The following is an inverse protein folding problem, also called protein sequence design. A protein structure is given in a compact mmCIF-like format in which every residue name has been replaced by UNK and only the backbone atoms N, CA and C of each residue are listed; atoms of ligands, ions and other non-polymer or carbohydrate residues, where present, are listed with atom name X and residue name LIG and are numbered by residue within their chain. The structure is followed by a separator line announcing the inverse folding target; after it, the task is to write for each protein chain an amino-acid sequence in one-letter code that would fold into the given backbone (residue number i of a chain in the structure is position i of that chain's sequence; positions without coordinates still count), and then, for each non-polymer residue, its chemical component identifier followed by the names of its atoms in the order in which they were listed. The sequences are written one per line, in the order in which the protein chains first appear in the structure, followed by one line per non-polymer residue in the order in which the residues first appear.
data_IF_798541101500
#
_entry.id   IF_798541101500
#
_cell.length_a   1.000
_cell.length_b   1.000
_cell.length_c   1.000
_cell.angle_alpha   90.00
_cell.angle_beta   90.00
_cell.angle_gamma   90.00
#
_symmetry.space_group_name_H-M   'P 1'
#
loop_
_entity.id
_entity.type
_entity.pdbx_description
1 polymer ?
#
# COMPACT_ATOMS: atom_id res chain seq x y z
N UNK A 1 9.07 23.75 -12.68
CA UNK A 1 9.75 22.95 -11.44
C UNK A 1 8.81 21.29 -12.04
N UNK A 2 9.73 20.18 -12.48
CA UNK A 2 8.80 19.13 -12.63
C UNK A 2 8.82 18.27 -11.05
N UNK A 3 7.40 18.06 -10.58
CA UNK A 3 7.28 17.54 -9.21
C UNK A 3 8.06 16.40 -9.07
N UNK A 4 8.97 16.23 -8.22
CA UNK A 4 9.53 14.53 -7.84
C UNK A 4 7.90 13.23 -7.64
N UNK A 5 7.36 14.19 -6.72
CA UNK A 5 6.01 13.28 -6.54
C UNK A 5 5.17 14.23 -6.87
N UNK A 6 3.78 13.81 -7.54
CA UNK A 6 2.73 14.61 -7.61
C UNK A 6 1.98 14.85 -6.12
N UNK A 7 1.89 15.93 -5.83
CA UNK A 7 0.93 16.57 -4.74
C UNK A 7 -0.05 16.10 -3.94
N UNK A 8 -1.07 15.51 -5.04
CA UNK A 8 -2.14 14.79 -4.70
C UNK A 8 -1.94 13.81 -3.82
N UNK A 9 -0.22 12.67 -4.51
CA UNK A 9 0.05 11.36 -3.83
C UNK A 9 0.62 11.52 -2.41
N UNK A 10 1.23 13.10 -1.98
CA UNK A 10 1.55 13.36 -0.87
C UNK A 10 0.53 13.44 -0.03
N UNK A 11 -0.64 14.12 -0.48
CA UNK A 11 -1.90 14.27 0.10
C UNK A 11 -2.40 13.58 0.72
N UNK A 12 -2.68 12.04 -0.26
CA UNK A 12 -3.11 10.69 0.19
C UNK A 12 -2.34 9.84 0.44
N UNK A 13 -1.22 9.84 0.78
CA UNK A 13 -0.02 9.00 1.86
C UNK A 13 -0.36 9.62 3.23
N UNK A 14 -0.10 11.12 3.15
CA UNK A 14 -0.45 11.70 4.48
C UNK A 14 -1.73 11.33 5.29
N UNK A 15 -3.00 11.60 4.61
CA UNK A 15 -4.54 11.06 5.14
C UNK A 15 -4.11 9.55 5.28
N UNK A 16 -3.99 9.32 4.26
CA UNK A 16 -4.08 7.31 4.87
C UNK A 16 -2.75 7.03 6.36
N UNK A 17 -2.24 7.92 6.40
CA UNK A 17 -1.26 7.65 7.38
C UNK A 17 -1.87 7.98 8.93
N UNK A 18 -2.32 9.19 8.63
CA UNK A 18 -3.50 9.91 9.44
C UNK A 18 -4.44 8.96 9.97
N UNK A 19 -5.30 8.45 9.05
CA UNK A 19 -6.64 7.58 9.25
C UNK A 19 -5.82 5.80 10.00
N UNK A 20 -4.67 5.88 9.58
CA UNK A 20 -3.93 4.16 9.91
C UNK A 20 -2.84 4.51 10.24
N UNK A 21 -1.88 4.83 10.89
CA UNK A 21 -0.46 4.52 11.35
C UNK A 21 -0.29 3.69 10.85
N UNK A 22 -0.29 2.61 11.02
CA UNK A 22 0.55 1.42 9.98
C UNK A 22 0.67 1.19 8.58
N UNK A 23 -0.01 2.07 7.72
CA UNK A 23 0.05 2.64 6.43
C UNK A 23 1.78 2.86 6.44
N UNK A 24 1.85 3.73 7.10
CA UNK A 24 3.76 4.10 7.30
C UNK A 24 4.54 2.93 6.15
N UNK A 25 3.97 1.29 6.63
CA UNK A 25 4.86 0.74 6.22
C UNK A 25 4.44 0.02 4.92
N UNK A 26 3.93 0.76 4.19
CA UNK A 26 3.32 0.55 2.83
C UNK A 26 4.04 2.18 1.99
N UNK A 27 3.63 3.08 2.70
CA UNK A 27 4.13 4.17 2.01
C UNK A 27 5.45 4.59 1.56
N UNK A 28 6.17 4.40 3.19
CA UNK A 28 7.70 4.25 2.83
C UNK A 28 8.56 3.81 2.41
N UNK A 29 8.34 2.66 1.92
CA UNK A 29 9.13 1.92 1.06
C UNK A 29 8.63 2.43 -0.32
N UNK A 30 7.37 2.38 -0.80
CA UNK A 30 7.24 3.26 -2.35
C UNK A 30 7.93 4.17 -2.37
N UNK A 31 7.83 5.09 -1.19
CA UNK A 31 9.01 6.68 -1.12
C UNK A 31 10.36 6.36 -1.73
N UNK A 32 10.61 5.64 -0.56
CA UNK A 32 12.39 5.07 -0.65
C UNK A 32 12.92 4.90 -2.06
N UNK A 33 11.82 3.79 -2.91
CA UNK A 33 11.68 3.05 -4.02
C UNK A 33 11.74 4.42 -4.87
N UNK A 34 11.02 4.98 -5.12
CA UNK A 34 11.01 6.14 -6.13
C UNK A 34 12.17 6.99 -6.02
N UNK A 35 12.51 7.68 -4.41
CA UNK A 35 13.61 8.08 -4.52
C UNK A 35 15.11 7.74 -5.09
N UNK A 36 14.89 6.35 -4.78
CA UNK A 36 16.56 5.23 -5.36
C UNK A 36 16.12 5.57 -6.75
N UNK A 37 15.06 5.73 -7.59
CA UNK A 37 14.72 5.62 -8.87
C UNK A 37 15.33 7.21 -9.32
N UNK A 38 15.46 8.37 -8.61
CA UNK A 38 15.45 9.29 -9.09
C UNK A 38 16.87 9.78 -8.87
N UNK A 39 17.85 10.27 -10.17
CA UNK A 39 19.46 10.20 -10.31
C UNK A 39 19.12 11.69 -9.57
N UNK A 40 18.51 12.40 -9.14
CA UNK A 40 18.86 13.74 -8.54
C UNK A 40 18.53 13.81 -6.49
N UNK A 41 18.96 14.85 -6.08
CA UNK A 41 18.88 14.97 -4.67
C UNK A 41 17.48 14.36 -3.88
N UNK A 42 17.45 14.29 -2.94
CA UNK A 42 16.30 13.92 -2.46
C UNK A 42 15.87 14.94 -1.66
N UNK A 43 16.44 15.97 -1.18
CA UNK A 43 16.24 17.01 -0.51
C UNK A 43 14.73 18.00 -0.80
N UNK A 44 14.52 18.48 -2.43
CA UNK A 44 13.46 18.97 -2.77
C UNK A 44 12.19 18.01 -2.46
N UNK A 45 12.12 16.91 -2.45
CA UNK A 45 10.73 15.51 -2.39
C UNK A 45 10.76 15.87 -0.61
N UNK A 46 11.70 16.06 0.02
CA UNK A 46 11.66 16.12 1.81
C UNK A 46 11.02 17.90 2.10
N UNK A 47 11.29 18.36 0.89
CA UNK A 47 10.70 19.75 1.40
C UNK A 47 9.76 19.91 0.61
N UNK A 48 9.41 19.29 -0.41
CA UNK A 48 7.53 19.24 -0.71
C UNK A 48 6.54 18.56 0.75
N UNK A 49 7.53 17.23 0.72
CA UNK A 49 6.41 16.73 1.39
C UNK A 49 5.95 17.14 3.10
N UNK A 50 7.31 17.67 3.97
CA UNK A 50 7.18 18.12 5.32
C UNK A 50 5.95 18.61 5.64
N UNK A 51 5.58 19.73 4.43
CA UNK A 51 4.58 21.28 4.72
C UNK A 51 3.38 20.28 4.31
N UNK A 52 3.30 19.61 2.74
CA UNK A 52 2.14 19.09 3.13
C UNK A 52 1.57 17.58 3.58
N UNK A 53 2.80 17.34 4.86
CA UNK A 53 1.94 15.94 6.01
C UNK A 53 1.67 16.87 6.97
N UNK A 54 2.44 17.88 7.47
CA UNK A 54 2.22 18.84 8.38
C UNK A 54 0.95 19.74 8.39
N UNK A 55 0.56 20.22 7.42
CA UNK A 55 -0.99 20.68 6.84
C UNK A 55 -1.87 19.65 6.91
N UNK A 56 -1.38 18.66 6.45
CA UNK A 56 -2.65 17.51 6.46
C UNK A 56 -2.48 17.10 8.59
N UNK A 57 -2.15 17.09 8.82
CA UNK A 57 -1.92 16.65 10.24
C UNK A 57 -2.55 17.35 10.88
N UNK A 58 -2.32 19.03 10.62
CA UNK A 58 -3.27 20.02 11.51
C UNK A 58 -4.53 19.72 11.07
N UNK A 59 -5.03 19.61 10.01
CA UNK A 59 -6.33 20.03 9.19
C UNK A 59 -7.14 18.98 10.03
N UNK A 60 -6.43 17.78 10.28
CA UNK A 60 -7.05 16.17 10.76
C UNK A 60 -6.83 16.15 12.15
N UNK A 61 -6.26 17.00 12.87
CA UNK A 61 -6.77 16.94 14.26
C UNK A 61 -7.23 17.92 14.89
N UNK A 62 -7.55 18.95 13.63
CA UNK A 62 -8.81 20.21 13.73
C UNK A 62 -9.96 19.60 13.93
N UNK A 63 -10.25 18.51 12.59
CA UNK A 63 -11.17 18.25 12.48
C UNK A 63 -11.60 17.16 13.71
N UNK A 64 -10.64 16.15 14.38
CA UNK A 64 -10.85 15.65 15.40
C UNK A 64 -11.15 15.92 16.28
N UNK A 65 -10.25 17.17 17.16
CA UNK A 65 -10.75 18.14 17.88
C UNK A 65 -12.18 19.11 18.06
N UNK A 66 -12.80 18.77 16.68
CA UNK A 66 -14.29 19.51 16.27
C UNK A 66 -15.20 18.46 16.58
N UNK A 67 -15.33 17.18 15.87
CA UNK A 67 -15.97 15.98 16.70
C UNK A 67 -16.11 15.50 17.47
N UNK A 68 -15.26 15.22 18.60
CA UNK A 68 -15.10 15.02 19.94
C UNK A 68 -15.70 15.90 20.57
N UNK A 69 -16.29 17.24 20.14
CA UNK A 69 -16.88 17.90 20.98
C UNK A 69 -15.72 19.29 21.61
N UNK A 70 -14.89 19.57 20.68
CA UNK A 70 -13.43 20.54 21.16
C UNK A 70 -12.82 20.46 21.95
N UNK A 71 -12.55 19.04 21.97
CA UNK A 71 -11.46 18.20 22.94
C UNK A 71 -10.70 18.34 22.47
N UNK A 72 -9.15 18.75 22.32
CA UNK A 72 -7.93 18.80 21.88
C UNK A 72 -7.87 16.73 21.69
N UNK A 73 -8.17 16.46 20.39
CA UNK A 73 -7.92 15.32 20.25
C UNK A 73 -6.95 14.91 19.21
N UNK A 74 -6.18 13.98 18.97
CA UNK A 74 -5.36 13.06 18.02
C UNK A 74 -5.84 11.72 18.34
N UNK A 75 -6.92 11.53 16.97
CA UNK A 75 -7.05 10.25 17.28
C UNK A 75 -6.88 8.99 16.97
N UNK A 76 -5.16 8.62 16.27
CA UNK A 76 -4.30 7.78 15.92
C UNK A 76 -3.76 7.49 17.39
N UNK A 77 -3.43 8.66 18.25
CA UNK A 77 -2.73 8.08 19.41
C UNK A 77 -3.84 7.76 20.50
N UNK A 78 -4.73 7.85 20.34
CA UNK A 78 -6.60 7.63 21.57
C UNK A 78 -6.21 6.17 20.84
N UNK A 79 -6.56 5.23 19.66
CA UNK A 79 -6.34 4.57 19.26
C UNK A 79 -5.24 3.55 19.56
N UNK A 80 -3.96 4.34 19.09
CA UNK A 80 -3.42 3.10 20.34
C UNK A 80 -3.01 3.15 22.07
N UNK A 81 -3.45 4.09 22.28
CA UNK A 81 -3.70 3.97 24.12
C UNK A 81 -4.85 3.25 24.44
N UNK A 82 -5.84 3.38 23.39
CA UNK A 82 -6.83 1.92 23.94
C UNK A 82 -6.00 0.39 23.68
N UNK A 83 -6.17 0.49 22.18
CA UNK A 83 -5.61 -1.09 21.62
C UNK A 83 -4.34 -1.82 21.93
N UNK A 84 -3.36 -1.05 22.38
CA UNK A 84 -2.13 -0.95 22.17
C UNK A 84 -1.65 -1.33 24.26
N UNK A 85 -2.20 -0.34 24.10
CA UNK A 85 -1.34 0.02 25.72
C UNK A 85 -2.56 -0.50 26.83
N UNK A 86 -4.11 -0.27 26.95
CA UNK A 86 -4.59 -0.81 27.66
C UNK A 86 -4.90 -2.40 27.18
N UNK A 87 -5.41 -3.02 25.50
CA UNK A 87 -5.39 -3.98 25.24
C UNK A 87 -6.43 -4.74 24.91
N UNK A 88 -7.09 -3.78 24.89
CA UNK A 88 -8.29 -4.12 24.09
C UNK A 88 -8.55 -4.61 22.72
N UNK A 89 -7.36 -4.79 21.96
CA UNK A 89 -6.83 -5.53 20.48
C UNK A 89 -6.92 -7.02 21.08
N UNK A 90 -6.64 -7.68 21.88
CA UNK A 90 -6.52 -8.82 22.37
C UNK A 90 -7.93 -9.77 22.62
N UNK A 91 -8.94 -8.87 22.83
CA UNK A 91 -9.91 -9.28 23.35
C UNK A 91 -11.07 -9.87 21.95
N UNK A 92 -10.13 -9.35 20.69
CA UNK A 92 -10.54 -9.59 19.58
C UNK A 92 -9.90 -11.12 18.95
N UNK A 93 -9.09 -11.71 20.09
CA UNK A 93 -7.91 -12.60 19.22
C UNK A 93 -6.79 -12.61 18.85
N UNK A 94 -5.37 -13.46 19.05
CA UNK A 94 -4.37 -13.13 18.73
C UNK A 94 -3.41 -14.19 17.81
N UNK A 95 -3.20 -13.57 16.64
CA UNK A 95 -2.59 -14.22 15.51
C UNK A 95 -0.95 -14.43 15.60
N UNK A 96 -0.39 -15.79 15.18
CA UNK A 96 1.11 -15.85 15.48
C UNK A 96 1.89 -14.86 14.13
N UNK A 97 2.65 -14.28 14.42
CA UNK A 97 3.65 -13.10 13.52
C UNK A 97 3.48 -13.78 12.04
N UNK A 98 3.54 -15.26 12.08
CA UNK A 98 3.40 -15.69 10.47
C UNK A 98 2.49 -15.46 9.83
N UNK A 99 1.08 -15.37 10.52
CA UNK A 99 -0.16 -15.64 10.48
C UNK A 99 -0.55 -14.89 9.25
N UNK A 100 -0.40 -13.77 9.33
CA UNK A 100 -0.62 -12.64 7.92
C UNK A 100 -0.17 -12.81 6.09
N UNK A 101 1.49 -13.81 6.47
CA UNK A 101 1.61 -14.36 5.09
C UNK A 101 1.35 -15.68 5.29
N UNK A 102 1.30 -16.93 6.17
CA UNK A 102 0.84 -18.00 5.77
C UNK A 102 -0.62 -18.37 5.44
N UNK A 103 -1.57 -17.46 6.11
CA UNK A 103 -3.27 -17.87 6.30
C UNK A 103 -3.89 -16.44 5.58
N UNK A 104 -3.46 -15.56 6.16
CA UNK A 104 -4.36 -14.19 5.58
C UNK A 104 -4.41 -13.25 4.11
N UNK A 105 -2.80 -13.93 3.48
CA UNK A 105 -2.45 -13.59 2.37
C UNK A 105 -2.93 -14.16 1.34
N UNK A 106 -2.78 -16.04 1.35
CA UNK A 106 -3.35 -16.66 0.30
C UNK A 106 -4.99 -17.04 0.50
N UNK A 107 -5.44 -16.80 1.83
CA UNK A 107 -7.29 -16.44 1.53
C UNK A 107 -7.28 -15.44 0.82
N UNK A 108 -6.98 -14.06 0.96
CA UNK A 108 -7.27 -13.00 -0.13
C UNK A 108 -6.90 -13.14 -1.50
N UNK A 109 -6.23 -13.32 -2.04
CA UNK A 109 -5.82 -14.10 -3.50
C UNK A 109 -6.32 -14.89 -3.14
N UNK A 110 -6.64 -16.10 -2.86
CA UNK A 110 -7.34 -17.44 -3.19
C UNK A 110 -6.44 -17.73 -4.41
N UNK A 111 -7.39 -18.37 -5.64
CA UNK A 111 -6.61 -18.89 -6.61
C UNK A 111 -5.58 -18.33 -7.32
N UNK A 112 -5.47 -17.28 -7.34
CA UNK A 112 -4.23 -16.05 -7.71
C UNK A 112 -3.17 -16.12 -6.91
N UNK A 113 -3.17 -16.77 -5.82
CA UNK A 113 -1.94 -17.16 -4.89
C UNK A 113 -0.58 -17.77 -5.82
N UNK A 114 -0.78 -18.88 -6.38
CA UNK A 114 0.26 -19.15 -6.94
C UNK A 114 0.93 -18.68 -8.27
N UNK A 115 0.31 -17.49 -9.00
CA UNK A 115 0.61 -16.32 -9.83
C UNK A 115 1.51 -15.48 -9.49
N UNK A 116 0.95 -15.10 -8.06
CA UNK A 116 2.00 -14.34 -7.30
C UNK A 116 3.43 -14.61 -6.87
N UNK A 117 3.41 -15.89 -6.60
CA UNK A 117 5.38 -16.44 -6.41
C UNK A 117 5.43 -17.00 -7.66
N UNK A 118 4.86 -16.86 -9.32
CA UNK A 118 6.05 -16.92 -10.26
C UNK A 118 6.10 -15.59 -10.66
N UNK A 119 5.27 -14.47 -10.34
CA UNK A 119 4.89 -12.97 -10.82
C UNK A 119 6.63 -12.46 -10.21
N UNK A 120 6.71 -12.81 -8.73
CA UNK A 120 8.05 -12.76 -7.90
C UNK A 120 9.53 -13.22 -8.69
N UNK A 121 9.01 -14.29 -8.82
CA UNK A 121 10.26 -15.31 -9.79
C UNK A 121 10.58 -15.13 -11.13
N UNK A 122 9.83 -14.88 -11.89
CA UNK A 122 9.89 -14.86 -12.96
C UNK A 122 10.89 -13.16 -13.55
N UNK A 123 11.51 -13.28 -14.74
CA UNK A 123 12.18 -12.11 -15.02
C UNK A 123 11.50 -11.39 -16.14
N UNK A 124 10.36 -12.37 -16.86
CA UNK A 124 9.34 -11.40 -17.48
C UNK A 124 8.37 -10.00 -16.89
N UNK A 125 8.43 -9.61 -15.65
CA UNK A 125 7.93 -8.72 -15.37
C UNK A 125 9.20 -7.64 -14.50
N UNK A 126 8.32 -6.14 -15.03
CA UNK A 126 9.26 -5.33 -14.75
C UNK A 126 10.15 -5.40 -13.15
N UNK A 127 11.24 -4.69 -12.86
CA UNK A 127 11.65 -4.81 -11.74
C UNK A 127 10.80 -4.10 -10.80
N UNK A 128 10.55 -2.37 -11.41
CA UNK A 128 9.73 -1.91 -10.16
C UNK A 128 8.23 -2.71 -9.85
N UNK A 129 7.36 -3.69 -11.03
CA UNK A 129 5.72 -3.65 -10.42
C UNK A 129 6.60 -5.26 -9.30
N UNK A 130 7.86 -5.96 -9.23
CA UNK A 130 8.21 -6.82 -8.68
C UNK A 130 8.38 -6.48 -7.20
N UNK A 131 9.06 -5.34 -7.16
CA UNK A 131 9.25 -4.28 -5.73
C UNK A 131 8.00 -3.99 -5.18
N UNK A 132 7.05 -3.54 -6.14
CA UNK A 132 6.03 -3.49 -5.25
C UNK A 132 4.95 -4.41 -4.80
N UNK A 133 5.16 -5.25 -5.25
CA UNK A 133 4.88 -6.30 -4.82
C UNK A 133 5.13 -7.10 -3.78
N UNK A 134 6.58 -7.02 -3.40
CA UNK A 134 7.43 -7.29 -2.45
C UNK A 134 7.40 -6.18 -1.43
N UNK A 135 7.08 -4.96 -1.19
CA UNK A 135 6.60 -4.55 -0.78
C UNK A 135 5.51 -4.46 -0.12
N UNK A 136 4.42 -5.01 -0.76
CA UNK A 136 2.88 -5.31 0.12
C UNK A 136 3.35 -6.37 0.62
N UNK A 137 3.83 -7.59 0.75
CA UNK A 137 4.38 -8.72 1.16
C UNK A 137 5.39 -8.40 2.34
N UNK A 138 6.39 -6.98 2.20
CA UNK A 138 6.83 -6.67 3.21
C UNK A 138 5.73 -5.71 4.25
N UNK A 139 4.82 -5.22 4.46
CA UNK A 139 3.57 -4.52 4.87
C UNK A 139 2.84 -5.34 5.79
N UNK A 140 2.85 -7.14 4.84
CA UNK A 140 2.20 -7.93 5.36
C UNK A 140 2.76 -8.43 6.37
N UNK A 141 4.23 -8.74 6.47
CA UNK A 141 5.12 -9.18 7.49
C UNK A 141 5.21 -8.21 8.42
N UNK A 142 5.48 -7.01 8.16
CA UNK A 142 5.85 -5.76 9.26
C UNK A 142 4.34 -5.82 10.16
N UNK A 143 3.21 -5.70 9.70
CA UNK A 143 1.86 -5.65 10.41
C UNK A 143 1.66 -6.76 10.98
N UNK A 144 1.78 -7.61 10.47
CA UNK A 144 2.07 -9.09 11.77
C UNK A 144 2.61 -9.16 12.96
N UNK A 145 3.84 -8.73 12.69
CA UNK A 145 5.09 -8.57 13.71
C UNK A 145 4.68 -7.54 14.58
N UNK A 146 3.97 -6.12 14.35
CA UNK A 146 3.87 -4.95 15.20
C UNK A 146 2.57 -5.19 15.78
N UNK A 147 1.19 -6.13 15.22
CA UNK A 147 0.03 -6.01 15.70
C UNK A 147 0.11 -7.19 16.21
N UNK A 148 -0.72 -8.24 17.38
CA UNK A 148 -0.89 -9.28 17.80
C UNK A 148 -1.98 -9.57 17.33
N UNK A 149 -3.18 -8.59 17.22
CA UNK A 149 -4.41 -8.65 16.65
C UNK A 149 -4.28 -8.00 15.04
N UNK A 150 -4.94 -9.16 14.36
CA UNK A 150 -4.78 -8.90 13.03
C UNK A 150 -6.04 -9.59 12.49
N UNK A 151 -6.80 -9.11 11.41
CA UNK A 151 -8.08 -9.43 10.73
C UNK A 151 -7.38 -9.34 9.21
N UNK A 152 -8.01 -9.92 8.56
CA UNK A 152 -7.82 -10.27 7.13
C UNK A 152 -7.99 -8.89 6.54
N UNK A 153 -9.21 -7.95 7.03
CA UNK A 153 -8.98 -6.67 6.44
C UNK A 153 -7.85 -5.65 6.60
N UNK A 154 -7.22 -6.05 7.30
CA UNK A 154 -5.90 -4.91 7.06
C UNK A 154 -5.29 -5.06 6.33
N UNK A 155 -5.19 -6.40 5.70
CA UNK A 155 -4.08 -6.77 4.44
C UNK A 155 -4.58 -6.35 3.44
N UNK A 156 -6.04 -5.63 3.18
CA UNK A 156 -6.65 -4.76 1.78
C UNK A 156 -5.49 -4.34 1.10
N UNK A 157 -4.57 -2.94 1.36
CA UNK A 157 -3.81 -2.01 1.00
C UNK A 157 -2.67 -2.87 0.25
N UNK A 158 -2.67 -4.29 0.85
CA UNK A 158 -1.43 -5.21 0.05
C UNK A 158 -1.65 -5.30 -1.10
N UNK A 159 -2.93 -6.01 -1.34
CA UNK A 159 -3.83 -6.36 -2.66
C UNK A 159 -3.77 -6.23 -3.84
N UNK A 160 -3.53 -4.27 -4.42
CA UNK A 160 -3.41 -3.87 -5.73
C UNK A 160 -2.60 -4.48 -6.05
N UNK A 161 -0.96 -4.26 -5.23
CA UNK A 161 0.27 -4.29 -5.98
C UNK A 161 0.50 -6.05 -6.49
N UNK A 162 -0.20 -6.92 -5.87
CA UNK A 162 -0.31 -8.43 -5.96
C UNK A 162 -1.02 -8.38 -6.97
N UNK A 163 -1.89 -7.89 -7.08
CA UNK A 163 -3.41 -8.46 -8.39
C UNK A 163 -2.46 -8.18 -9.71
N UNK A 164 -2.33 -6.50 -9.79
CA UNK A 164 -1.27 -6.42 -11.16
C UNK A 164 -0.20 -7.21 -11.28
N UNK A 165 0.63 -7.84 -10.31
CA UNK A 165 1.60 -8.45 -10.33
C UNK A 165 0.90 -10.16 -11.12
N UNK A 166 -0.86 -10.77 -10.68
CA UNK A 166 -0.79 -11.84 -11.36
C UNK A 166 -1.30 -11.65 -12.60
N UNK A 167 -1.79 -10.21 -12.90
CA UNK A 167 -2.26 -9.49 -14.50
C UNK A 167 -1.36 -9.69 -15.26
N UNK A 168 0.27 -9.17 -15.04
CA UNK A 168 0.93 -9.15 -15.76
C UNK A 168 1.44 -10.80 -15.55
N UNK A 169 1.65 -11.32 -15.03
CA UNK A 169 1.79 -12.95 -15.35
C UNK A 169 0.87 -13.62 -16.19
N UNK A 170 -0.36 -13.90 -15.96
CA UNK A 170 -1.35 -14.10 -16.86
C UNK A 170 -1.72 -13.42 -17.97
N UNK A 171 -1.51 -12.28 -18.91
CA UNK A 171 -0.92 -11.49 -19.66
C UNK A 171 0.02 -12.75 -20.11
N UNK A 172 1.05 -12.83 -19.55
CA UNK A 172 2.35 -13.71 -20.35
C UNK A 172 1.88 -15.02 -20.71
N UNK A 173 1.40 -15.46 -19.83
CA UNK A 173 1.04 -16.94 -19.92
C UNK A 173 -0.33 -16.98 -21.57
N UNK A 174 -1.03 -16.58 -21.48
CA UNK A 174 -1.79 -16.41 -22.49
C UNK A 174 -0.88 -15.71 -23.56
N UNK A 175 -0.37 -15.07 -23.78
CA UNK A 175 0.93 -14.38 -24.82
C UNK A 175 1.41 -15.59 -25.46
N UNK A 176 2.22 -16.44 -24.48
CA UNK A 176 2.96 -17.63 -24.58
C UNK A 176 2.25 -19.16 -24.84
N UNK A 177 1.37 -19.48 -24.01
CA UNK A 177 0.83 -20.10 -24.03
C UNK A 177 -0.81 -20.42 -25.27
N UNK A 178 -0.99 -19.38 -25.75
CA UNK A 178 -1.63 -18.76 -26.99
C UNK A 178 -1.02 -18.03 -27.44
N UNK A 179 -0.74 -18.61 -28.62
CA UNK A 179 -0.11 -17.84 -29.68
C UNK A 179 -1.45 -17.10 -30.79
N UNK A 180 -2.05 -16.25 -30.37
CA UNK A 180 -3.26 -15.28 -30.87
C UNK A 180 -2.47 -14.62 -31.88
N UNK A 181 -1.98 -14.48 -33.26
CA UNK A 181 -1.53 -13.61 -33.78
C UNK A 181 -2.75 -12.58 -34.13
N UNK A 182 -1.81 -11.38 -33.47
CA UNK A 182 -2.66 -10.04 -34.19
C UNK A 182 -2.10 -8.82 -33.15
N UNK A 183 -1.35 -7.99 -33.74
CA UNK A 183 -1.67 -6.66 -33.58
C UNK A 183 -1.62 -6.03 -32.37
N UNK A 184 -0.52 -5.89 -31.22
CA UNK A 184 -0.88 -5.21 -29.61
C UNK A 184 0.74 -4.02 -29.88
N UNK A 185 1.27 -3.47 -30.67
CA UNK A 185 2.29 -2.99 -29.90
C UNK A 185 2.38 -1.34 -30.15
N UNK A 186 0.99 -0.72 -30.20
CA UNK A 186 0.25 0.42 -29.71
C UNK A 186 -0.65 0.74 -28.91
N UNK A 187 -1.33 -0.52 -28.17
CA UNK A 187 -2.22 -0.65 -27.03
C UNK A 187 -1.48 -0.86 -25.40
N UNK A 188 0.03 -1.18 -25.97
CA UNK A 188 0.53 -1.40 -24.33
C UNK A 188 1.29 -0.19 -23.55
N UNK A 189 1.62 0.68 -24.52
CA UNK A 189 2.49 2.24 -23.49
C UNK A 189 1.64 2.96 -23.15
N UNK A 190 -0.29 2.63 -23.53
CA UNK A 190 -1.27 3.36 -22.96
C UNK A 190 -1.50 3.01 -22.14
N UNK A 191 -1.79 1.58 -21.71
CA UNK A 191 -2.15 1.01 -21.08
C UNK A 191 -1.83 0.94 -19.59
N UNK A 192 -0.25 0.82 -19.70
CA UNK A 192 1.09 0.65 -18.70
C UNK A 192 1.19 2.49 -17.70
N UNK A 193 0.65 3.12 -18.21
CA UNK A 193 0.75 4.64 -17.60
C UNK A 193 -0.35 4.49 -16.80
N UNK A 194 -1.84 4.13 -17.28
CA UNK A 194 -2.99 4.19 -15.87
C UNK A 194 -2.66 3.34 -15.36
N UNK A 195 -2.32 2.42 -15.23
CA UNK A 195 -2.36 1.25 -14.03
C UNK A 195 -1.67 1.64 -12.56
N UNK A 196 -0.81 2.20 -13.17
CA UNK A 196 0.45 2.37 -12.06
C UNK A 196 -0.18 3.78 -11.73
N UNK A 197 -1.03 4.60 -11.87
CA UNK A 197 -1.58 6.10 -11.35
C UNK A 197 -2.84 5.74 -10.70
N UNK A 198 -3.57 4.67 -11.56
CA UNK A 198 -4.81 3.73 -10.91
C UNK A 198 -4.18 3.22 -9.28
N UNK A 199 -3.03 2.28 -9.21
CA UNK A 199 -2.61 1.86 -8.28
C UNK A 199 -2.64 2.82 -6.82
N UNK A 200 -2.35 3.90 -7.17
CA UNK A 200 -2.31 4.83 -6.36
C UNK A 200 -3.70 4.79 -5.49
N UNK A 201 -4.61 5.32 -6.21
CA UNK A 201 -6.07 6.06 -6.15
C UNK A 201 -6.78 4.32 -5.23
N UNK A 202 -6.20 3.06 -5.83
CA UNK A 202 -6.94 1.94 -5.59
C UNK A 202 -6.46 1.66 -4.52
N UNK A 203 -5.02 1.59 -4.20
CA UNK A 203 -4.34 1.32 -2.48
C UNK A 203 -4.90 1.96 -1.18
N UNK A 204 -5.19 3.82 -2.05
CA UNK A 204 -5.48 4.66 -0.82
C UNK A 204 -7.00 4.03 -0.91
N UNK A 205 -7.71 3.92 -1.40
CA UNK A 205 -9.41 2.96 -1.77
C UNK A 205 -9.34 2.14 -0.45
N UNK A 206 -8.87 1.03 -0.74
CA UNK A 206 -8.72 -0.12 -0.09
C UNK A 206 -8.22 -0.12 1.40
N UNK A 207 -7.71 1.16 1.71
CA UNK A 207 -7.01 1.21 3.08
C UNK A 207 -8.35 1.68 4.01
N UNK A 208 -9.34 2.19 3.44
CA UNK A 208 -10.60 2.80 4.05
C UNK A 208 -11.76 1.69 3.75
N UNK A 209 -11.69 0.87 3.03
CA UNK A 209 -12.66 -0.46 3.20
C UNK A 209 -12.64 -1.53 4.04
N UNK A 210 -12.13 -0.97 5.17
CA UNK A 210 -12.30 -2.04 6.23
C UNK A 210 -11.86 -1.10 7.74
N UNK A 211 -12.68 0.04 7.58
CA UNK A 211 -12.94 0.82 8.63
C UNK A 211 -14.59 0.13 8.73
#
# INVERSE_FOLDING_TARGET
MKDYVSSAAIVLAAVSVYCRPTAVLLWVPIFLLKAATIQRPIEPLIFQAIPISVTVLQCAILLDTYLYNNQFTIAPLRFYTANVTKGYATLFGVQPWYWGLTQALPTMLGIYAPLVVVGICTKSVNTTTRLLAMISIFYTVGLSFFSPHLEIRFLLPALPFLHILCGLVLQDMIQYGWSVDTAQSSLASVRKQYWCRNAIIFAFVAQFMGV
#
